data_IF_313153119405
#
_entry.id   IF_313153119405
#
_cell.length_a   1.000
_cell.length_b   1.000
_cell.length_c   1.000
_cell.angle_alpha   90.00
_cell.angle_beta   90.00
_cell.angle_gamma   90.00
#
_symmetry.space_group_name_H-M   'P 1'
#
loop_
_entity.id
_entity.type
_entity.pdbx_description
1 polymer ?
#
# COMPACT_ATOMS: atom_id res chain seq x y z
N UNK A 1 -10.91 10.48 -12.80
CA UNK A 1 -10.40 9.37 -13.43
C UNK A 1 -9.57 8.68 -12.03
N UNK A 2 -8.73 9.12 -11.41
CA UNK A 2 -8.33 8.37 -10.39
C UNK A 2 -9.19 7.71 -9.57
N UNK A 3 -9.91 9.41 -9.18
CA UNK A 3 -10.94 8.72 -7.68
C UNK A 3 -11.53 7.56 -7.65
N UNK A 4 -12.49 7.41 -9.14
CA UNK A 4 -12.85 5.72 -9.40
C UNK A 4 -12.45 4.92 -8.95
N UNK A 5 -10.77 4.65 -9.50
CA UNK A 5 -9.84 3.95 -9.30
C UNK A 5 -9.61 3.61 -8.14
N UNK A 6 -9.20 4.91 -7.17
CA UNK A 6 -9.36 4.58 -5.96
C UNK A 6 -9.97 3.74 -4.86
N UNK A 7 -11.51 4.56 -5.57
CA UNK A 7 -12.56 3.89 -4.26
C UNK A 7 -12.83 2.34 -5.23
N UNK A 8 -13.07 1.59 -6.09
CA UNK A 8 -13.24 0.37 -6.92
C UNK A 8 -11.78 -0.26 -5.90
N UNK A 9 -10.75 0.33 -6.31
CA UNK A 9 -9.39 -0.72 -5.66
C UNK A 9 -9.84 -0.62 -3.82
N UNK A 10 -9.96 -0.10 -3.16
CA UNK A 10 -10.79 0.13 -1.76
C UNK A 10 -11.63 -1.10 -1.27
N UNK A 11 -12.64 -0.74 -2.57
CA UNK A 11 -13.67 -2.02 -2.54
C UNK A 11 -13.31 -3.12 -2.19
N UNK A 12 -13.00 -3.08 -3.16
CA UNK A 12 -12.15 -4.90 -3.56
C UNK A 12 -11.09 -5.31 -2.61
N UNK A 13 -10.22 -4.27 -1.74
CA UNK A 13 -9.42 -4.49 -1.13
C UNK A 13 -9.99 -4.91 0.76
N UNK A 14 -11.39 -4.61 0.16
CA UNK A 14 -11.91 -4.60 2.21
C UNK A 14 -13.19 -5.60 1.67
N UNK A 15 -13.09 -6.27 0.42
CA UNK A 15 -14.26 -7.08 -0.06
C UNK A 15 -13.74 -8.57 0.43
N UNK A 16 -14.86 -9.52 1.71
CA UNK A 16 -14.35 -10.68 2.15
C UNK A 16 -13.70 -11.80 1.62
N UNK A 17 -13.97 -12.07 -0.39
CA UNK A 17 -13.50 -13.00 -0.86
C UNK A 17 -12.21 -12.45 -1.50
N UNK A 18 -12.62 -11.31 -2.68
CA UNK A 18 -11.51 -10.70 -3.23
C UNK A 18 -9.53 -9.95 -2.30
N UNK A 19 -10.42 -9.35 -0.96
CA UNK A 19 -9.38 -9.00 -0.58
C UNK A 19 -8.21 -9.85 0.35
N UNK A 20 -8.56 -10.97 0.19
CA UNK A 20 -7.61 -12.19 0.51
C UNK A 20 -6.45 -12.23 -0.69
N UNK A 21 -6.84 -11.54 -1.84
CA UNK A 21 -5.58 -11.54 -3.03
C UNK A 21 -4.62 -9.80 -2.17
N UNK A 22 -3.81 -10.29 -2.29
CA UNK A 22 -2.63 -9.27 -1.20
C UNK A 22 -2.66 -8.02 -2.89
N UNK A 23 -2.97 -8.29 -4.53
CA UNK A 23 -3.02 -7.66 -5.45
C UNK A 23 -4.12 -6.56 -5.53
N UNK A 24 -5.04 -6.72 -4.50
CA UNK A 24 -6.23 -5.48 -4.24
C UNK A 24 -5.25 -3.94 -3.67
N UNK A 25 -4.94 -5.01 -2.54
CA UNK A 25 -4.56 -4.24 -1.66
C UNK A 25 -3.02 -2.88 -2.55
N UNK A 26 -1.85 -3.81 -2.77
CA UNK A 26 -1.29 -3.32 -3.49
C UNK A 26 -1.82 -2.31 -4.70
N UNK A 27 -2.93 -2.59 -5.80
CA UNK A 27 -3.74 -1.72 -6.26
C UNK A 27 -4.56 -0.77 -6.20
N UNK A 28 -5.09 -0.57 -4.54
CA UNK A 28 -5.36 0.47 -3.94
C UNK A 28 -4.59 1.76 -3.60
N UNK A 29 -3.35 1.04 -2.32
CA UNK A 29 -1.56 2.29 -2.34
C UNK A 29 -1.65 2.82 -3.77
N UNK A 30 -1.29 1.84 -4.73
CA UNK A 30 -0.73 2.56 -5.66
C UNK A 30 -1.63 3.55 -6.23
N UNK A 31 -2.60 3.26 -6.44
CA UNK A 31 -3.87 4.57 -6.78
C UNK A 31 -3.76 5.51 -6.11
N UNK A 32 -3.82 5.19 -4.71
CA UNK A 32 -3.76 6.18 -3.54
C UNK A 32 -2.97 7.52 -3.64
N UNK A 33 -1.39 6.86 -3.73
CA UNK A 33 -0.27 7.49 -4.23
C UNK A 33 -0.19 8.65 -5.33
N UNK A 34 -1.08 7.49 -6.67
CA UNK A 34 -1.18 8.90 -7.73
C UNK A 34 -2.09 9.64 -7.70
N UNK A 35 -3.06 8.91 -7.03
CA UNK A 35 -4.09 10.45 -7.16
C UNK A 35 -3.90 11.59 -5.93
N UNK A 36 -2.55 11.88 -5.69
CA UNK A 36 -1.73 12.44 -4.86
C UNK A 36 -2.55 12.80 -3.21
N UNK A 37 -3.26 11.20 -2.73
CA UNK A 37 -3.90 11.56 -1.01
C UNK A 37 -3.12 10.64 -0.38
N UNK A 38 -1.91 11.42 0.29
CA UNK A 38 -1.17 11.06 0.88
C UNK A 38 -1.33 11.40 2.66
N UNK A 39 -2.15 11.97 2.99
CA UNK A 39 -2.68 12.34 4.00
C UNK A 39 -3.81 10.85 4.39
N UNK A 40 -4.04 10.21 3.32
CA UNK A 40 -4.56 8.50 3.98
C UNK A 40 -3.49 7.71 4.04
N UNK A 41 -2.33 7.77 3.63
CA UNK A 41 -1.45 6.79 3.98
C UNK A 41 -1.21 5.85 4.91
N UNK A 42 -1.28 7.15 6.26
CA UNK A 42 -0.73 6.74 7.32
C UNK A 42 -1.94 5.66 7.83
N UNK A 43 -3.33 5.73 7.74
CA UNK A 43 -4.40 5.51 7.88
C UNK A 43 -4.34 3.77 7.13
N UNK A 44 -4.55 3.99 5.84
CA UNK A 44 -4.57 2.64 5.19
C UNK A 44 -3.41 1.99 5.28
N UNK A 45 -1.96 1.97 6.01
CA UNK A 45 -1.21 1.55 6.05
C UNK A 45 -0.81 0.88 7.48
N UNK A 46 -2.02 1.06 8.62
CA UNK A 46 -1.84 0.55 9.56
C UNK A 46 -2.22 -0.87 10.01
N UNK A 47 -2.67 -1.36 8.97
CA UNK A 47 -3.64 -2.80 9.08
C UNK A 47 -2.47 -3.47 7.66
N UNK A 48 -1.33 -3.42 7.36
CA UNK A 48 -0.56 -3.79 6.71
C UNK A 48 0.76 -4.47 7.39
N UNK A 49 0.94 -5.87 7.48
CA UNK A 49 2.03 -6.11 8.19
C UNK A 49 3.72 -6.04 7.55
N UNK A 50 4.19 -5.92 8.02
CA UNK A 50 5.73 -6.19 7.36
C UNK A 50 5.96 -7.13 6.12
N UNK A 51 5.29 -8.22 6.42
CA UNK A 51 5.81 -9.55 5.16
C UNK A 51 4.88 -9.09 3.92
N UNK A 52 3.54 -8.26 4.47
CA UNK A 52 2.86 -8.09 3.05
C UNK A 52 3.35 -6.93 2.68
N UNK A 53 3.76 -5.80 3.46
CA UNK A 53 4.67 -4.75 3.07
C UNK A 53 6.08 -5.02 2.12
N UNK A 54 6.64 -5.87 2.48
CA UNK A 54 7.42 -6.69 1.34
C UNK A 54 7.25 -7.11 0.04
N UNK A 55 6.22 -7.79 0.24
CA UNK A 55 5.73 -8.57 -0.51
C UNK A 55 4.67 -7.60 -1.97
N UNK A 56 4.11 -6.23 -1.28
CA UNK A 56 3.40 -5.32 -2.09
C UNK A 56 4.77 -4.39 -2.86
N UNK A 57 5.63 -4.45 -2.06
CA UNK A 57 6.91 -3.60 -3.08
C UNK A 57 7.48 -4.24 -3.79
N UNK A 58 8.10 -5.51 -3.64
CA UNK A 58 8.55 -6.47 -5.04
C UNK A 58 7.88 -6.48 -5.47
N UNK A 59 6.49 -6.85 -5.59
CA UNK A 59 5.59 -7.01 -6.69
C UNK A 59 5.57 -5.36 -6.95
N UNK A 60 5.61 -4.35 -6.91
CA UNK A 60 5.42 -3.62 -7.78
C UNK A 60 6.56 -2.93 -8.39
N UNK A 61 7.87 -3.22 -7.88
CA UNK A 61 9.15 -2.95 -8.75
C UNK A 61 9.58 -2.83 -9.75
N UNK A 62 8.66 -3.57 -10.52
CA UNK A 62 8.62 -4.00 -12.16
C UNK A 62 7.34 -3.54 -12.90
N UNK A 63 6.29 -2.53 -12.18
CA UNK A 63 5.22 -1.98 -12.37
C UNK A 63 5.03 -0.52 -12.63
N UNK A 64 6.06 -0.20 -11.63
CA UNK A 64 5.46 1.26 -10.86
C UNK A 64 7.11 1.92 -11.16
N UNK A 65 6.76 3.79 -11.31
CA UNK A 65 7.96 4.16 -11.23
C UNK A 65 8.85 4.47 -9.75
N UNK A 66 10.09 4.66 -9.89
CA UNK A 66 11.18 4.13 -8.81
C UNK A 66 10.36 5.53 -7.82
N UNK A 67 9.72 6.51 -8.08
CA UNK A 67 8.85 7.52 -7.36
C UNK A 67 7.88 6.95 -6.32
N UNK A 68 7.22 6.29 -7.41
CA UNK A 68 6.28 5.12 -6.21
C UNK A 68 6.42 4.39 -5.89
N UNK A 69 7.61 3.81 -5.77
CA UNK A 69 8.42 2.84 -5.23
C UNK A 69 9.21 3.32 -3.41
N UNK A 70 9.62 4.77 -4.08
CA UNK A 70 10.04 5.52 -2.90
C UNK A 70 8.70 5.50 -2.01
N UNK A 71 7.70 6.37 -2.02
CA UNK A 71 6.58 6.86 -1.67
C UNK A 71 6.26 5.60 -1.03
N UNK A 72 5.91 4.04 -1.41
CA UNK A 72 5.35 3.08 -0.66
C UNK A 72 6.52 2.72 0.41
N UNK A 73 7.88 2.54 0.14
CA UNK A 73 8.82 1.89 1.32
C UNK A 73 8.76 3.04 2.18
N UNK A 74 8.74 4.58 2.09
CA UNK A 74 8.93 5.57 3.14
C UNK A 74 7.61 5.75 3.50
N UNK A 75 6.33 5.62 3.49
CA UNK A 75 5.08 5.39 4.03
C UNK A 75 5.15 3.83 4.66
N UNK A 76 5.72 2.79 4.25
CA UNK A 76 5.59 1.40 5.32
C UNK A 76 6.48 1.75 5.99
N UNK A 77 8.08 2.21 6.24
CA UNK A 77 8.69 2.54 7.09
C UNK A 77 8.15 3.36 8.10
N UNK A 78 7.54 4.12 7.45
CA UNK A 78 7.15 5.57 8.61
C UNK A 78 6.32 4.59 9.17
N UNK A 79 5.30 3.98 8.95
CA UNK A 79 4.35 3.67 9.77
C UNK A 79 5.11 2.21 11.00
N UNK A 80 5.87 1.43 10.48
CA UNK A 80 6.47 0.84 11.36
C UNK A 80 7.65 1.13 12.01
N UNK A 81 8.12 2.41 12.32
CA UNK A 81 8.17 3.06 13.34
C UNK A 81 7.46 3.32 14.24
N UNK A 82 6.49 3.96 13.89
CA UNK A 82 5.26 4.51 14.22
C UNK A 82 4.76 3.47 15.23
N UNK A 83 4.65 1.97 15.16
CA UNK A 83 3.86 1.43 15.38
C UNK A 83 4.75 0.51 16.81
N UNK A 84 6.64 0.94 16.73
CA UNK A 84 7.63 -0.25 17.18
C UNK A 84 7.48 -1.36 16.35
N UNK A 85 6.98 -1.69 15.36
CA UNK A 85 7.89 -2.84 14.56
C UNK A 85 8.42 -3.12 14.31
N UNK A 86 9.61 -3.79 14.28
CA UNK A 86 10.65 -3.87 13.97
C UNK A 86 10.70 -5.18 12.95
N UNK A 87 9.45 -5.86 12.93
CA UNK A 87 9.69 -7.13 12.40
C UNK A 87 9.54 -7.00 10.60
N UNK A 88 10.41 -7.70 9.86
CA UNK A 88 10.57 -7.44 8.36
C UNK A 88 11.15 -5.52 8.15
N UNK A 89 11.71 -4.84 8.95
CA UNK A 89 12.69 -4.26 8.61
C UNK A 89 13.89 -4.88 8.04
N UNK A 90 14.35 -4.34 6.50
CA UNK A 90 15.50 -4.44 6.41
C UNK A 90 16.33 -3.39 6.68
#
# INVERSE_FOLDING_TARGET
MFTEAVVLAKNCSQHPVAGRHLFFRQTYLTCLLKAALPHHMHEEMSDVDGKDAVDIVCNTEGEESDETLLALCTAFLSQQLHRGDMYCMW
#
